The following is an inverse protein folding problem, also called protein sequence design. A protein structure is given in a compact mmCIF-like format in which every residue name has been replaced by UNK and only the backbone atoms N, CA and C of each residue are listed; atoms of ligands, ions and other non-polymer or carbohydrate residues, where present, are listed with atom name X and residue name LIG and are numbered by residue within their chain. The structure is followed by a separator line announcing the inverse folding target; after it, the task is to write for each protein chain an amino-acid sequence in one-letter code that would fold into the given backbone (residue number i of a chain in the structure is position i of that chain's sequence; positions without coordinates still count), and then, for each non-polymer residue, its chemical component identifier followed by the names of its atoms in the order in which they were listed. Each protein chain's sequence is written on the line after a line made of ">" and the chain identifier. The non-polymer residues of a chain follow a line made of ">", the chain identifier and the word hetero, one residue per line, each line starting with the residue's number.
data_IF_974706227868
#
_entry.id   IF_974706227868
#
_cell.length_a   1.000
_cell.length_b   1.000
_cell.length_c   1.000
_cell.angle_alpha   90.00
_cell.angle_beta   90.00
_cell.angle_gamma   90.00
#
_symmetry.space_group_name_H-M   'P 1'
#
loop_
_entity.id
_entity.type
_entity.pdbx_description
1 polymer ?
#
# COMPACT_ATOMS: atom_id res chain seq x y z
N UNK A 1 5.76 8.49 19.05
CA UNK A 1 5.60 8.83 17.94
C UNK A 1 7.02 9.20 16.82
N UNK A 2 8.22 8.24 17.45
CA UNK A 2 9.07 8.29 16.94
C UNK A 2 9.51 7.82 15.35
N UNK A 3 8.22 6.43 15.40
CA UNK A 3 8.25 5.22 14.15
C UNK A 3 7.93 6.57 13.15
N UNK A 4 6.55 7.05 13.40
CA UNK A 4 5.79 8.12 12.42
C UNK A 4 6.42 9.26 12.08
N UNK A 5 7.46 9.56 12.78
CA UNK A 5 8.14 11.27 12.19
C UNK A 5 9.68 10.71 11.21
N UNK A 6 9.93 9.38 11.28
CA UNK A 6 10.79 8.98 10.86
C UNK A 6 9.86 8.51 8.88
N UNK A 7 9.27 7.85 8.98
CA UNK A 7 8.21 7.51 7.85
C UNK A 7 7.83 8.73 7.23
N UNK A 8 7.72 10.12 7.92
CA UNK A 8 7.63 11.38 6.81
C UNK A 8 9.04 11.62 6.74
N UNK A 9 10.16 11.75 7.43
CA UNK A 9 11.18 11.97 6.92
C UNK A 9 11.96 11.30 6.13
N UNK A 10 11.45 9.98 6.44
CA UNK A 10 12.04 9.17 5.16
C UNK A 10 11.34 9.25 3.57
N UNK A 11 10.22 10.13 3.63
CA UNK A 11 8.72 10.36 2.36
C UNK A 11 8.47 9.36 2.55
N UNK A 12 8.04 8.07 3.11
CA UNK A 12 7.42 7.11 2.94
C UNK A 12 5.94 7.49 2.72
N UNK A 13 5.27 8.44 3.31
CA UNK A 13 4.10 9.39 3.34
C UNK A 13 3.53 9.48 1.51
N UNK A 14 4.76 9.53 0.82
CA UNK A 14 4.16 9.89 -0.80
C UNK A 14 3.35 9.00 -1.44
N UNK A 15 3.37 8.10 -1.11
CA UNK A 15 3.17 7.08 -1.76
C UNK A 15 2.08 6.20 -0.65
N UNK A 16 2.56 5.82 0.90
CA UNK A 16 2.26 5.38 1.89
C UNK A 16 0.83 6.43 2.03
N UNK A 17 0.03 7.06 1.35
CA UNK A 17 -0.92 8.27 1.97
C UNK A 17 -1.72 7.67 3.29
N UNK A 18 -1.41 8.38 4.40
CA UNK A 18 -1.97 7.90 5.62
C UNK A 18 -3.26 7.88 5.61
N UNK A 19 -4.12 8.56 5.35
CA UNK A 19 -5.34 9.27 5.41
C UNK A 19 -6.29 9.30 4.01
N UNK A 20 -7.82 8.87 4.22
CA UNK A 20 -8.52 9.24 3.20
C UNK A 20 -9.82 9.63 4.03
N UNK A 21 -10.67 10.48 3.78
CA UNK A 21 -12.31 10.10 3.92
C UNK A 21 -13.01 9.65 2.73
N UNK A 22 -13.77 8.64 2.67
CA UNK A 22 -14.70 8.35 1.88
C UNK A 22 -15.67 9.42 1.36
N UNK A 23 -16.00 9.38 -0.02
CA UNK A 23 -17.11 10.20 -0.28
C UNK A 23 -18.56 10.34 0.67
N UNK A 24 -19.13 11.56 0.31
CA UNK A 24 -20.46 11.21 1.02
C UNK A 24 -21.03 10.81 0.19
N UNK A 25 -21.15 10.49 -0.99
CA UNK A 25 -21.84 10.04 -2.02
C UNK A 25 -21.68 8.54 -2.36
N UNK A 26 -20.72 7.65 -0.72
CA UNK A 26 -20.79 6.44 -1.60
C UNK A 26 -22.21 5.88 -1.47
N UNK A 27 -22.31 5.14 -2.74
CA UNK A 27 -22.91 3.77 -2.97
C UNK A 27 -23.40 2.86 -1.72
N UNK A 28 -22.56 3.03 -0.57
CA UNK A 28 -23.41 1.99 0.81
C UNK A 28 -23.30 3.40 1.99
N UNK A 29 -24.57 3.72 2.34
CA UNK A 29 -24.56 4.67 3.20
C UNK A 29 -23.28 4.72 4.43
N UNK A 30 -23.09 3.49 4.68
CA UNK A 30 -22.24 2.96 5.73
C UNK A 30 -20.83 2.97 5.79
N UNK A 31 -20.54 3.32 4.37
CA UNK A 31 -19.03 3.37 4.10
C UNK A 31 -19.14 4.92 3.65
N UNK A 32 -20.37 6.03 4.19
CA UNK A 32 -20.49 7.48 3.43
C UNK A 32 -19.26 7.77 4.53
N UNK A 33 -18.95 9.24 4.32
CA UNK A 33 -17.74 9.99 4.97
C UNK A 33 -16.72 9.64 6.35
N UNK A 34 -16.39 8.37 5.81
CA UNK A 34 -15.46 7.70 6.78
C UNK A 34 -14.24 7.93 6.79
N UNK A 35 -13.09 8.53 7.72
CA UNK A 35 -12.09 8.23 8.27
C UNK A 35 -11.48 6.93 8.29
N UNK A 36 -10.23 6.86 6.52
CA UNK A 36 -10.00 5.31 6.97
C UNK A 36 -8.37 5.75 7.10
N UNK A 37 -7.34 4.94 7.67
CA UNK A 37 -6.26 5.20 7.43
C UNK A 37 -5.02 4.02 7.01
N UNK A 38 -5.51 3.94 5.96
CA UNK A 38 -4.65 2.94 4.63
C UNK A 38 -3.45 3.10 4.94
N UNK A 39 -2.89 4.03 4.73
CA UNK A 39 -1.54 4.24 4.48
C UNK A 39 -0.96 3.43 2.89
N UNK A 40 -1.28 4.05 1.55
CA UNK A 40 -1.38 3.87 0.53
C UNK A 40 -2.37 4.32 -0.28
N UNK A 41 -1.60 5.33 -1.00
CA UNK A 41 -2.77 6.14 -2.20
C UNK A 41 -3.45 5.29 -3.32
N UNK A 42 -3.51 4.12 -3.48
CA UNK A 42 -3.97 3.12 -4.27
C UNK A 42 -3.35 2.97 -5.49
N UNK A 43 -2.54 3.80 -5.98
CA UNK A 43 -2.06 4.06 -7.18
C UNK A 43 -1.09 2.59 -7.66
N UNK A 44 -0.62 2.91 -8.65
CA UNK A 44 0.31 2.17 -9.82
C UNK A 44 1.02 2.74 -9.71
N UNK A 45 2.63 2.54 -9.01
CA UNK A 45 3.96 3.03 -9.32
C UNK A 45 5.27 2.30 -10.08
N UNK A 46 5.91 2.52 -10.86
CA UNK A 46 6.76 2.22 -11.58
C UNK A 46 8.14 2.17 -10.33
N UNK A 47 8.34 0.63 -10.06
CA UNK A 47 9.15 -0.04 -8.90
C UNK A 47 10.96 0.13 -9.50
N UNK A 48 10.62 0.22 -10.72
CA UNK A 48 12.04 -0.22 -12.02
C UNK A 48 12.04 -1.65 -11.86
N UNK A 49 13.13 -1.92 -12.92
CA UNK A 49 13.71 -3.04 -13.51
C UNK A 49 13.74 -4.04 -12.34
N UNK A 50 14.33 -3.47 -11.34
CA UNK A 50 14.84 -4.90 -10.52
C UNK A 50 13.85 -5.06 -9.53
N UNK A 51 12.64 -4.32 -9.51
CA UNK A 51 11.49 -5.04 -9.31
C UNK A 51 10.36 -5.51 -10.36
N UNK A 52 10.66 -5.45 -11.81
CA UNK A 52 9.55 -6.28 -12.58
C UNK A 52 9.69 -7.81 -12.90
N UNK A 53 8.50 -7.76 -13.23
CA UNK A 53 7.89 -9.07 -13.21
C UNK A 53 7.95 -9.95 -14.53
N UNK A 54 8.40 -8.51 -15.98
CA UNK A 54 8.15 -8.74 -16.50
C UNK A 54 6.37 -8.86 -17.25
N UNK A 55 5.52 -9.27 -16.85
CA UNK A 55 4.59 -9.24 -17.34
C UNK A 55 3.30 -8.28 -16.87
N UNK A 56 2.53 -7.98 -18.32
CA UNK A 56 2.05 -7.14 -18.26
C UNK A 56 0.33 -7.10 -17.92
N UNK A 57 -0.24 -6.59 -16.91
CA UNK A 57 -1.61 -6.98 -16.65
C UNK A 57 -2.34 -5.34 -16.85
N UNK A 58 -3.20 -5.80 -17.86
CA UNK A 58 -3.84 -4.56 -18.91
C UNK A 58 -3.42 -3.22 -19.25
N UNK A 59 -3.56 -2.72 -18.73
CA UNK A 59 -2.79 -1.05 -18.92
C UNK A 59 -1.17 -1.19 -17.54
N UNK A 60 -0.97 -2.06 -17.09
CA UNK A 60 -0.23 -1.88 -15.51
C UNK A 60 1.22 -2.43 -16.66
N UNK A 61 2.15 -1.94 -16.67
CA UNK A 61 3.75 -2.90 -16.95
C UNK A 61 4.26 -3.73 -16.25
N UNK A 62 5.29 -4.38 -16.35
CA UNK A 62 6.02 -5.23 -15.50
C UNK A 62 6.49 -4.90 -14.27
N UNK A 63 6.74 -3.79 -14.42
CA UNK A 63 7.32 -2.82 -13.01
C UNK A 63 6.34 -2.29 -12.56
N UNK A 64 5.03 -1.78 -12.66
CA UNK A 64 3.89 -1.02 -11.91
C UNK A 64 3.39 -1.66 -11.32
N UNK A 65 3.65 -1.56 -9.85
CA UNK A 65 2.86 -2.23 -8.65
C UNK A 65 2.03 -1.22 -8.26
N UNK A 66 0.93 -1.51 -7.38
CA UNK A 66 0.32 -0.67 -6.77
C UNK A 66 0.79 -0.45 -5.40
N UNK A 67 0.35 0.80 -4.54
CA UNK A 67 1.02 0.65 -3.26
C UNK A 67 0.16 0.03 -2.22
N UNK A 68 0.83 -1.18 -1.94
CA UNK A 68 -0.21 -1.63 -0.91
C UNK A 68 -0.23 -1.03 0.31
N UNK A 69 -1.92 -1.19 1.02
CA UNK A 69 -2.26 -0.84 2.32
C UNK A 69 -1.25 -1.73 3.48
N UNK A 70 -0.55 -0.82 4.29
CA UNK A 70 0.05 -1.36 5.58
C UNK A 70 -0.74 -1.81 6.71
N UNK A 71 -2.36 -2.02 6.68
CA UNK A 71 -3.24 -2.40 7.46
C UNK A 71 -2.78 -3.59 7.45
N UNK A 72 -2.77 -3.98 8.96
CA UNK A 72 -2.35 -5.47 8.77
C UNK A 72 -0.85 -6.32 9.27
N UNK A 73 0.18 -5.15 8.45
CA UNK A 73 1.09 -5.42 8.07
C UNK A 73 2.26 -6.21 9.02
N UNK A 74 1.86 -5.89 10.19
CA UNK A 74 2.94 -6.05 11.57
C UNK A 74 2.59 -8.08 12.43
N UNK A 75 1.04 -7.82 11.22
CA UNK A 75 0.33 -9.31 11.73
C UNK A 75 0.60 -10.37 10.76
N UNK A 76 1.43 -10.03 9.88
CA UNK A 76 1.91 -10.84 8.58
C UNK A 76 2.27 -12.43 8.87
N UNK A 77 2.97 -12.66 9.86
CA UNK A 77 3.69 -13.86 10.46
C UNK A 77 2.43 -14.46 11.29
N UNK A 78 1.90 -13.87 11.82
CA UNK A 78 0.57 -14.27 12.77
C UNK A 78 -0.37 -14.96 11.55
N UNK A 79 -0.87 -14.38 10.96
CA UNK A 79 -2.15 -14.69 9.85
C UNK A 79 -1.56 -15.16 8.63
N UNK A 80 -0.19 -15.43 8.21
CA UNK A 80 0.27 -15.64 7.01
C UNK A 80 1.42 -17.16 7.29
N UNK A 81 1.64 -17.45 8.63
CA UNK A 81 2.53 -18.20 8.73
C UNK A 81 4.17 -17.85 8.25
N UNK A 82 4.81 -16.51 7.60
CA UNK A 82 5.99 -15.89 6.78
C UNK A 82 5.63 -14.76 7.44
N UNK A 83 6.93 -14.24 6.57
CA UNK A 83 6.82 -12.71 7.16
C UNK A 83 7.82 -11.80 5.61
N UNK A 84 7.12 -12.62 4.72
CA UNK A 84 7.76 -12.34 3.41
C UNK A 84 6.66 -11.26 2.76
N UNK A 85 7.71 -10.01 1.74
CA UNK A 85 6.66 -8.84 1.12
C UNK A 85 7.51 -8.41 0.31
N UNK A 86 7.17 -7.61 -0.62
CA UNK A 86 7.36 -7.01 -2.01
C UNK A 86 5.76 -8.51 -2.95
N UNK A 87 5.74 -8.34 -4.01
CA UNK A 87 5.19 -8.72 -4.79
C UNK A 87 5.83 -10.47 -4.92
N UNK A 88 6.78 -10.65 -4.94
CA UNK A 88 7.53 -12.06 -4.92
C UNK A 88 7.80 -12.23 -3.68
N UNK A 89 7.52 -11.90 -2.78
CA UNK A 89 8.08 -12.04 -1.74
C UNK A 89 9.43 -12.52 -1.09
N UNK A 90 10.25 -11.43 -1.82
CA UNK A 90 11.75 -11.47 -1.80
C UNK A 90 12.45 -10.62 -0.36
N UNK A 91 11.90 -9.85 0.36
CA UNK A 91 12.09 -9.16 1.02
C UNK A 91 11.44 -10.26 2.48
N UNK A 92 11.95 -9.88 4.13
CA UNK A 92 11.74 -11.16 4.74
C UNK A 92 12.09 -10.04 6.44
#
# INVERSE_FOLDING_TARGET
>A
MAGKNLFFQAGCQQCHTPAFKTRSDAAEPELANQEIRPYSDLLLHDMGEGLADNRTEFQATGSEWRTPPLWGLGLTGTVSGHTQLLHDGRAR
#
